data_IF_600074016190
#
_entry.id   IF_600074016190
#
_cell.length_a   1.000
_cell.length_b   1.000
_cell.length_c   1.000
_cell.angle_alpha   90.00
_cell.angle_beta   90.00
_cell.angle_gamma   90.00
#
_symmetry.space_group_name_H-M   'P 1'
#
loop_
_entity.id
_entity.type
_entity.pdbx_description
1 polymer ?
#
# COMPACT_ATOMS: atom_id res chain seq x y z
N UNK A 1 3.62 12.75 -1.68
CA UNK A 1 2.15 12.41 -2.16
C UNK A 1 1.18 11.57 -1.01
N UNK A 2 0.17 11.57 -2.13
CA UNK A 2 -0.77 10.71 -0.96
C UNK A 2 -1.30 9.72 -2.11
N UNK A 3 -1.49 8.47 -1.57
CA UNK A 3 -2.04 7.16 -3.02
C UNK A 3 -2.45 6.41 -2.11
N UNK A 4 -3.14 4.97 -2.38
CA UNK A 4 -4.19 4.26 -1.91
C UNK A 4 -4.11 2.91 -2.99
N UNK A 5 -3.82 1.90 -2.43
CA UNK A 5 -3.90 0.36 -3.56
C UNK A 5 -5.51 0.39 -3.40
N UNK A 6 -5.70 -0.18 -4.13
CA UNK A 6 -7.32 0.26 -4.94
C UNK A 6 -7.87 -0.79 -5.58
N UNK A 7 -7.61 -2.27 -5.63
CA UNK A 7 -7.89 -2.96 -6.38
C UNK A 7 -9.98 -3.04 -7.00
N UNK A 8 -10.24 -3.21 -7.88
CA UNK A 8 -11.66 -2.91 -8.47
C UNK A 8 -12.69 -3.91 -7.44
N UNK A 9 -13.51 -3.65 -7.06
CA UNK A 9 -14.34 -4.46 -6.60
C UNK A 9 -14.06 -4.61 -4.71
N UNK A 10 -13.37 -4.01 -4.59
CA UNK A 10 -12.73 -4.43 -2.91
C UNK A 10 -13.93 -3.42 -1.95
N UNK A 11 -14.64 -3.74 -1.10
CA UNK A 11 -15.00 -2.50 -0.16
C UNK A 11 -14.52 -1.53 0.77
N UNK A 12 -14.85 -0.96 1.38
CA UNK A 12 -13.70 0.39 1.64
C UNK A 12 -13.17 0.13 2.96
N UNK A 13 -14.12 -0.59 4.11
CA UNK A 13 -12.81 -1.08 5.01
C UNK A 13 -12.22 -2.22 4.70
N UNK A 14 -12.11 -3.00 3.53
CA UNK A 14 -11.28 -4.06 2.95
C UNK A 14 -10.34 -3.31 2.30
N UNK A 15 -10.53 -2.26 1.79
CA UNK A 15 -9.78 -1.31 1.12
C UNK A 15 -8.42 -1.05 2.51
N UNK A 16 -9.01 -0.48 3.70
CA UNK A 16 -8.69 0.61 4.55
C UNK A 16 -7.60 -0.63 5.44
N UNK A 17 -7.94 -1.88 5.62
CA UNK A 17 -7.45 -3.07 6.21
C UNK A 17 -6.48 -3.83 5.36
N UNK A 18 -6.59 -3.25 3.64
CA UNK A 18 -5.49 -3.71 3.29
C UNK A 18 -4.38 -2.47 3.40
N UNK A 19 -4.28 -1.43 2.92
CA UNK A 19 -3.42 -0.25 3.08
C UNK A 19 -3.04 -0.33 4.43
N UNK A 20 -3.36 -0.72 5.52
CA UNK A 20 -3.04 -0.52 6.66
C UNK A 20 -1.61 -1.36 7.07
N UNK A 21 -2.49 -2.81 6.17
CA UNK A 21 -1.21 -4.24 6.21
C UNK A 21 -0.05 -3.95 5.43
N UNK A 22 0.15 -3.14 4.20
CA UNK A 22 0.36 -2.67 3.36
C UNK A 22 1.64 -2.00 3.89
N UNK A 23 0.66 -0.51 4.52
CA UNK A 23 1.86 0.10 5.11
C UNK A 23 3.02 -0.78 6.63
N UNK A 24 2.92 -1.40 6.91
CA UNK A 24 3.26 -2.21 8.65
C UNK A 24 4.31 -2.98 7.76
N UNK A 25 3.68 -3.76 6.38
CA UNK A 25 4.49 -4.50 5.91
C UNK A 25 5.99 -4.15 5.33
N UNK A 26 5.96 -2.97 4.49
CA UNK A 26 6.63 -1.89 3.92
C UNK A 26 7.58 -1.66 5.05
N UNK A 27 7.16 -0.59 6.00
CA UNK A 27 7.85 -0.37 6.99
C UNK A 27 8.93 -1.51 8.03
N UNK A 28 7.94 -2.36 8.03
CA UNK A 28 8.67 -3.56 8.35
C UNK A 28 10.15 -4.15 8.33
N UNK A 29 10.02 -4.20 6.49
CA UNK A 29 11.34 -4.49 5.65
C UNK A 29 12.17 -3.67 6.21
N UNK A 30 12.14 -2.18 7.00
CA UNK A 30 13.17 -1.27 7.19
C UNK A 30 14.17 -0.75 5.82
N UNK A 31 13.65 -1.33 4.65
CA UNK A 31 13.83 -0.65 3.52
C UNK A 31 13.46 0.82 3.00
N UNK A 32 12.08 1.08 3.64
CA UNK A 32 11.48 2.45 3.15
C UNK A 32 10.35 2.71 4.47
N UNK A 33 10.34 3.71 4.39
CA UNK A 33 9.30 4.26 5.80
C UNK A 33 8.11 5.01 5.26
N UNK A 34 7.09 4.47 5.49
CA UNK A 34 5.73 5.39 4.82
C UNK A 34 5.00 5.90 6.09
N UNK A 35 4.32 7.00 5.77
CA UNK A 35 2.98 6.98 7.05
C UNK A 35 1.65 6.86 6.74
N UNK A 36 0.79 7.16 7.21
CA UNK A 36 -0.62 7.41 6.47
C UNK A 36 -1.23 8.55 7.00
N UNK A 37 -2.26 8.89 6.47
CA UNK A 37 -3.39 10.48 7.13
C UNK A 37 -4.77 9.53 6.15
N UNK A 38 -5.97 10.32 6.66
CA UNK A 38 -7.24 10.12 6.43
C UNK A 38 -7.30 11.37 6.00
N UNK A 39 -7.98 11.10 4.75
CA UNK A 39 -8.28 11.71 3.20
C UNK A 39 -9.97 11.43 2.86
N UNK A 40 -10.91 12.45 3.24
CA UNK A 40 -12.50 12.05 3.11
C UNK A 40 -12.71 10.63 3.88
N UNK A 41 -12.73 10.69 4.98
CA UNK A 41 -12.35 9.65 5.57
C UNK A 41 -12.27 8.09 5.19
N UNK A 42 -11.34 7.83 4.01
CA UNK A 42 -10.20 7.16 3.99
C UNK A 42 -8.89 6.92 4.29
N UNK A 43 -8.65 5.33 4.59
CA UNK A 43 -7.23 5.38 4.81
C UNK A 43 -6.46 5.45 3.52
N UNK A 44 -5.08 6.53 3.87
CA UNK A 44 -4.12 7.01 2.45
C UNK A 44 -3.37 6.63 2.90
N UNK A 45 -2.19 5.81 2.14
CA UNK A 45 -0.45 5.56 2.61
C UNK A 45 -0.02 7.40 2.12
N UNK A 46 0.95 7.54 2.70
CA UNK A 46 1.78 9.00 2.45
C UNK A 46 3.06 8.44 2.20
N UNK A 47 3.66 8.86 0.97
CA UNK A 47 5.05 8.92 0.56
C UNK A 47 5.49 10.56 1.28
N UNK A 48 6.73 11.01 1.93
CA UNK A 48 7.04 12.03 2.12
C UNK A 48 9.17 11.83 1.52
N UNK A 49 8.71 12.64 0.24
CA UNK A 49 10.07 12.58 -0.77
C UNK A 49 10.36 13.83 0.01
N UNK A 50 10.98 13.93 1.46
CA UNK A 50 11.62 15.35 1.83
C UNK A 50 12.69 15.86 2.34
N UNK A 51 13.67 14.18 2.33
CA UNK A 51 15.37 14.61 2.95
C UNK A 51 15.86 14.28 1.13
N UNK A 52 16.83 15.36 1.33
CA UNK A 52 17.82 15.94 0.63
C UNK A 52 18.97 14.74 0.28
N UNK A 53 19.11 13.42 0.76
CA UNK A 53 19.54 12.44 0.61
C UNK A 53 18.25 11.16 -0.50
N UNK A 54 16.63 11.64 -0.35
CA UNK A 54 16.06 10.30 -1.48
C UNK A 54 16.45 11.11 -2.89
N UNK A 55 16.97 9.76 -3.57
CA UNK A 55 17.18 9.80 -4.54
C UNK A 55 16.32 9.00 -5.43
N UNK A 56 15.85 9.20 -6.76
CA UNK A 56 15.27 8.64 -7.71
C UNK A 56 15.02 7.06 -7.46
N UNK A 57 16.32 6.58 -7.20
CA UNK A 57 16.59 4.85 -6.76
C UNK A 57 15.70 4.69 -5.70
N UNK A 58 15.48 5.57 -4.16
CA UNK A 58 14.78 5.31 -2.96
C UNK A 58 13.20 5.50 -3.73
N UNK A 59 13.15 6.16 -4.30
CA UNK A 59 11.13 5.74 -4.89
C UNK A 59 10.91 4.95 -5.37
N UNK A 60 11.95 4.54 -6.66
CA UNK A 60 11.60 3.62 -7.32
C UNK A 60 11.62 1.67 -6.28
N UNK A 61 12.68 1.71 -5.83
CA UNK A 61 12.71 0.44 -4.70
C UNK A 61 11.42 0.85 -3.70
N UNK A 62 10.98 1.78 -3.10
CA UNK A 62 9.93 1.64 -2.19
C UNK A 62 8.12 1.66 -3.05
N UNK A 63 8.64 1.94 -4.35
CA UNK A 63 7.73 1.22 -5.75
C UNK A 63 7.69 0.71 -5.98
N UNK A 64 8.43 -0.70 -5.90
CA UNK A 64 8.73 -2.18 -6.05
C UNK A 64 8.48 -2.94 -4.86
N UNK A 65 8.37 -2.67 -3.39
CA UNK A 65 8.35 -3.35 -2.47
C UNK A 65 6.72 -3.27 -2.12
N UNK A 66 6.21 -1.89 -2.71
CA UNK A 66 4.50 -1.52 -2.43
C UNK A 66 3.93 -2.39 -3.59
N UNK A 67 4.40 -2.42 -4.57
CA UNK A 67 4.17 -3.75 -5.38
C UNK A 67 4.00 -5.58 -5.07
N UNK A 68 5.21 -5.29 -4.59
CA UNK A 68 5.81 -6.95 -3.99
C UNK A 68 4.50 -7.36 -3.06
N UNK A 69 4.47 -6.44 -2.53
CA UNK A 69 3.60 -6.77 -0.93
C UNK A 69 1.80 -6.35 -1.07
N UNK A 70 1.22 -5.65 -2.13
CA UNK A 70 0.24 -5.52 -2.68
C UNK A 70 -0.05 -7.14 -3.20
N UNK A 71 0.55 -7.51 -4.20
CA UNK A 71 0.46 -8.73 -5.44
C UNK A 71 0.24 -9.68 -4.31
N UNK A 72 0.99 -9.80 -3.17
CA UNK A 72 0.89 -11.13 -2.19
C UNK A 72 -0.26 -10.55 -1.02
N UNK A 73 -1.12 -9.64 -1.89
CA UNK A 73 -1.95 -9.28 -0.41
C UNK A 73 -3.93 -8.94 -1.38
N UNK A 74 -3.18 -9.23 -3.13
CA UNK A 74 -4.24 -9.14 -4.27
C UNK A 74 -5.88 -10.39 -3.70
N UNK A 75 -6.73 -9.88 -4.31
CA UNK A 75 -7.99 -10.68 -4.14
C UNK A 75 -7.87 -12.29 -3.54
N UNK A 76 -8.69 -12.26 -2.73
CA UNK A 76 -8.70 -13.76 -2.69
C UNK A 76 -9.69 -13.83 -3.95
N UNK A 77 -9.03 -15.01 -4.52
CA UNK A 77 -9.72 -15.49 -5.61
C UNK A 77 -10.99 -16.24 -5.08
N UNK A 78 -12.38 -15.64 -5.03
CA UNK A 78 -13.66 -17.00 -4.73
C UNK A 78 -13.56 -17.67 -6.40
N UNK A 79 -13.30 -19.15 -5.79
CA UNK A 79 -13.65 -19.93 -6.89
C UNK A 79 -15.17 -20.15 -7.10
N UNK A 80 -15.59 -19.79 -8.11
CA UNK A 80 -17.39 -19.91 -8.23
C UNK A 80 -17.84 -20.86 -8.70
N UNK A 81 -17.77 -22.05 -8.35
CA UNK A 81 -17.69 -23.38 -8.56
C UNK A 81 -17.83 -24.60 -7.42
N UNK A 82 -17.90 -24.40 -6.21
CA UNK A 82 -17.67 -25.17 -5.25
C UNK A 82 -19.69 -25.20 -4.80
N UNK A 83 -20.37 -25.31 -5.41
CA UNK A 83 -21.87 -25.76 -4.54
C UNK A 83 -22.75 -25.82 -5.76
#
# INVERSE_FOLDING_TARGET
MCFRYSPPGTPEEELDRRNAGLLEAVNASGEAYLSHTVLRGRYTLRLAVGNLRTQRRHVARCWELLQSHARKRGPREEVPWES
#
